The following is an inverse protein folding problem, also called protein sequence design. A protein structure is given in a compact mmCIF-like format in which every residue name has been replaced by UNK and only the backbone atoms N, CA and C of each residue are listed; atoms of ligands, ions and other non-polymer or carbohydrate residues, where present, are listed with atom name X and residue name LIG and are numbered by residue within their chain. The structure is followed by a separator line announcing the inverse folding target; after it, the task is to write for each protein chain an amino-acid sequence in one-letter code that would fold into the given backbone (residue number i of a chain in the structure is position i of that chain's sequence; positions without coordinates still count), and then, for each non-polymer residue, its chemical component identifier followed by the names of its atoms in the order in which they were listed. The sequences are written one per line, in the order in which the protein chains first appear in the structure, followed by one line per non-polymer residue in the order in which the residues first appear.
data_IF_584056032377
#
_entry.id   IF_584056032377
#
_cell.length_a   1.000
_cell.length_b   1.000
_cell.length_c   1.000
_cell.angle_alpha   90.00
_cell.angle_beta   90.00
_cell.angle_gamma   90.00
#
_symmetry.space_group_name_H-M   'P 1'
#
loop_
_entity.id
_entity.type
_entity.pdbx_description
1 polymer ?
#
# COMPACT_ATOMS: atom_id res chain seq x y z
N UNK A 1 1.09 -68.42 0.76
CA UNK A 1 1.73 -67.64 -0.29
C UNK A 1 0.69 -66.52 -0.02
N UNK A 2 1.24 -65.28 0.31
CA UNK A 2 0.51 -64.14 1.15
C UNK A 2 1.05 -63.20 0.30
N UNK A 3 -0.12 -62.69 -0.93
CA UNK A 3 0.45 -61.50 -1.94
C UNK A 3 0.69 -60.24 -0.87
N UNK A 4 2.03 -59.66 -1.22
CA UNK A 4 2.44 -58.08 -1.62
C UNK A 4 1.30 -57.54 -1.85
N UNK A 5 0.91 -56.11 -0.76
CA UNK A 5 0.20 -55.47 -1.54
C UNK A 5 1.16 -54.02 -1.79
N UNK A 6 1.66 -53.64 -3.14
CA UNK A 6 2.01 -52.77 -3.70
C UNK A 6 1.21 -51.24 -3.13
N UNK A 7 2.13 -50.39 -1.84
CA UNK A 7 2.04 -49.63 -1.48
C UNK A 7 2.35 -48.34 -2.30
N UNK A 8 1.44 -47.64 -3.43
CA UNK A 8 1.34 -46.73 -4.33
C UNK A 8 1.02 -45.51 -2.84
N UNK A 9 1.90 -44.55 -3.25
CA UNK A 9 1.75 -43.10 -3.65
C UNK A 9 1.75 -42.10 -2.10
N UNK A 10 3.31 -41.81 -1.29
CA UNK A 10 3.58 -40.90 -0.89
C UNK A 10 4.04 -40.20 -1.64
N UNK A 11 3.56 -39.66 -2.96
CA UNK A 11 3.94 -38.30 -3.46
C UNK A 11 3.88 -37.18 -2.62
N UNK A 12 4.90 -37.06 -1.80
CA UNK A 12 5.59 -36.29 -0.91
C UNK A 12 5.81 -35.09 -1.46
N UNK A 13 4.59 -34.09 -1.95
CA UNK A 13 5.01 -32.93 -2.66
C UNK A 13 5.76 -32.43 -1.49
N UNK A 14 6.95 -32.11 -1.45
CA UNK A 14 8.21 -31.35 -1.28
C UNK A 14 7.98 -29.74 -1.84
N UNK A 15 6.67 -29.01 -1.10
CA UNK A 15 6.55 -28.04 -1.12
C UNK A 15 7.79 -27.26 -0.42
N UNK A 16 8.61 -26.82 -0.89
CA UNK A 16 9.81 -26.41 0.02
C UNK A 16 8.91 -25.43 0.98
N UNK A 17 8.63 -25.70 2.42
CA UNK A 17 7.92 -24.94 3.06
C UNK A 17 8.62 -23.84 3.14
N UNK A 18 7.85 -22.64 2.28
CA UNK A 18 8.41 -21.09 2.07
C UNK A 18 8.52 -20.61 3.30
N UNK A 19 9.63 -20.39 4.28
CA UNK A 19 10.19 -19.91 5.33
C UNK A 19 9.69 -19.03 5.28
N UNK A 20 9.03 -18.37 5.34
CA UNK A 20 8.62 -16.56 5.33
C UNK A 20 9.71 -16.14 6.18
N UNK A 21 10.26 -15.45 6.01
CA UNK A 21 11.34 -15.19 7.59
C UNK A 21 10.72 -14.18 7.74
N UNK A 22 10.18 -14.02 9.13
CA UNK A 22 9.66 -12.91 10.06
C UNK A 22 10.45 -11.31 9.48
N UNK A 23 9.49 -10.67 9.46
CA UNK A 23 9.26 -9.04 8.79
C UNK A 23 10.76 -8.73 9.69
N UNK A 24 11.96 -7.96 9.33
CA UNK A 24 12.83 -7.33 10.08
C UNK A 24 12.00 -6.17 10.86
N UNK A 25 12.59 -5.90 12.20
CA UNK A 25 12.04 -4.76 13.23
C UNK A 25 12.02 -3.64 12.52
N UNK A 26 12.93 -3.28 11.86
CA UNK A 26 12.99 -2.18 10.75
C UNK A 26 11.89 -2.47 9.64
N UNK A 27 11.76 -3.14 9.07
CA UNK A 27 10.60 -3.64 7.65
C UNK A 27 9.00 -2.87 8.55
N UNK A 28 8.95 -3.55 9.89
CA UNK A 28 8.04 -3.50 10.48
C UNK A 28 7.72 -1.62 11.25
N UNK A 29 8.87 -0.99 11.31
CA UNK A 29 8.90 0.26 11.81
C UNK A 29 8.63 1.02 10.75
N UNK A 30 8.83 1.04 9.36
CA UNK A 30 9.08 1.86 8.15
C UNK A 30 7.52 1.43 8.16
N UNK A 31 6.84 0.05 7.87
CA UNK A 31 5.53 0.29 7.69
C UNK A 31 4.13 0.53 7.75
N UNK A 32 4.69 0.58 10.14
CA UNK A 32 3.69 1.96 10.71
C UNK A 32 4.37 2.91 10.42
N UNK A 33 5.66 3.63 10.47
CA UNK A 33 5.51 5.17 9.34
C UNK A 33 4.92 5.10 8.70
N UNK A 34 4.96 4.47 7.33
CA UNK A 34 4.45 5.05 5.94
C UNK A 34 3.00 4.89 6.39
N UNK A 35 2.13 4.06 7.21
CA UNK A 35 0.92 3.93 7.50
C UNK A 35 0.28 5.19 8.16
N UNK A 36 0.70 5.54 8.76
CA UNK A 36 1.02 6.70 9.99
C UNK A 36 1.03 7.92 9.21
N UNK A 37 1.83 7.99 8.03
CA UNK A 37 1.70 9.71 7.65
C UNK A 37 1.02 9.19 6.59
N UNK A 38 0.66 8.29 5.69
CA UNK A 38 -0.54 8.27 4.99
C UNK A 38 -1.46 8.74 5.43
N UNK A 39 -2.13 8.59 6.07
CA UNK A 39 -3.17 8.60 7.00
C UNK A 39 -3.62 9.90 7.33
N UNK A 40 -2.48 10.56 7.86
CA UNK A 40 -2.16 11.82 8.60
C UNK A 40 -2.55 12.59 7.48
N UNK A 41 -1.60 12.40 6.18
CA UNK A 41 -1.49 13.14 4.95
C UNK A 41 -3.42 13.45 4.40
N UNK A 42 -4.16 12.22 4.42
CA UNK A 42 -5.25 11.74 3.83
C UNK A 42 -6.20 12.64 4.77
N UNK A 43 -5.95 12.48 5.73
CA UNK A 43 -6.85 13.28 6.78
C UNK A 43 -6.71 15.01 6.35
N UNK A 44 -5.98 15.14 6.26
CA UNK A 44 -4.92 16.95 6.33
C UNK A 44 -6.12 17.04 4.66
N UNK A 45 -5.66 16.01 3.41
CA UNK A 45 -6.30 16.32 2.03
C UNK A 45 -7.92 16.21 1.79
N UNK A 46 -9.07 15.87 3.54
CA UNK A 46 -9.63 15.64 3.44
C UNK A 46 -10.29 17.12 4.43
N UNK A 47 -9.78 17.48 5.21
CA UNK A 47 -10.40 18.04 5.77
C UNK A 47 -9.99 19.64 5.41
N UNK A 48 -8.34 19.98 4.96
CA UNK A 48 -8.01 20.95 4.56
C UNK A 48 -7.23 21.01 3.19
N UNK A 49 -7.95 20.22 2.16
CA UNK A 49 -7.12 19.95 0.91
C UNK A 49 -6.00 21.14 0.38
N UNK A 50 -6.29 22.41 0.63
CA UNK A 50 -5.64 23.71 0.09
C UNK A 50 -4.33 23.65 0.80
N UNK A 51 -4.16 23.18 2.25
CA UNK A 51 -2.98 23.66 3.52
C UNK A 51 -2.31 21.84 3.12
N UNK A 52 -2.77 20.93 2.73
CA UNK A 52 -2.70 19.61 2.75
C UNK A 52 -1.41 20.01 1.32
N UNK A 53 -2.05 20.46 0.18
CA UNK A 53 -1.22 20.76 -1.36
C UNK A 53 -0.10 21.37 -1.00
N UNK A 54 0.18 22.96 -0.21
CA UNK A 54 0.90 23.33 0.18
C UNK A 54 1.97 22.94 0.73
N UNK A 55 1.72 22.02 1.62
CA UNK A 55 2.81 21.01 2.19
C UNK A 55 3.51 20.53 1.16
N UNK A 56 3.12 19.94 -0.11
CA UNK A 56 3.85 19.39 -1.27
C UNK A 56 3.95 20.63 -2.42
N UNK A 57 3.78 21.49 -1.86
CA UNK A 57 4.46 22.68 -2.98
C UNK A 57 3.77 23.56 -4.11
N UNK A 58 2.40 22.86 -3.70
CA UNK A 58 1.19 23.56 -4.91
C UNK A 58 0.90 24.79 -3.76
N UNK A 59 1.01 25.64 -3.81
CA UNK A 59 0.11 26.86 -3.64
C UNK A 59 -0.86 27.65 -4.43
N UNK A 60 -1.01 27.12 -5.37
CA UNK A 60 -2.12 27.93 -6.19
C UNK A 60 -3.53 27.46 -5.11
N UNK A 61 -4.43 28.26 -5.64
CA UNK A 61 -5.95 28.33 -5.28
C UNK A 61 -6.14 26.68 -5.90
N UNK A 62 -7.16 26.07 -5.34
CA UNK A 62 -7.61 25.03 -5.81
C UNK A 62 -8.95 25.32 -6.12
N UNK A 63 -9.25 24.80 -7.23
CA UNK A 63 -10.88 24.89 -7.94
C UNK A 63 -11.61 23.99 -7.26
N UNK A 64 -12.68 24.32 -7.16
CA UNK A 64 -13.83 24.07 -6.50
C UNK A 64 -14.12 22.30 -6.78
N UNK A 65 -13.86 21.87 -8.07
CA UNK A 65 -13.25 20.60 -8.65
C UNK A 65 -12.04 19.47 -8.34
N UNK A 66 -11.10 20.49 -8.31
CA UNK A 66 -9.68 20.09 -7.95
C UNK A 66 -9.45 19.88 -6.08
N UNK A 67 -10.62 20.55 -5.88
CA UNK A 67 -10.82 20.29 -4.05
C UNK A 67 -11.60 19.23 -3.62
N UNK A 68 -12.25 18.63 -4.65
CA UNK A 68 -13.28 17.08 -4.64
C UNK A 68 -11.95 16.14 -4.56
N UNK A 69 -11.55 16.27 -5.55
CA UNK A 69 -10.32 15.03 -6.29
C UNK A 69 -9.48 14.82 -5.03
N UNK A 70 -8.93 16.26 -4.27
CA UNK A 70 -7.79 15.81 -3.49
C UNK A 70 -8.73 15.39 -2.21
N UNK A 71 -9.96 15.83 -1.57
CA UNK A 71 -10.60 15.34 -0.71
C UNK A 71 -11.05 13.62 -1.02
N UNK A 72 -11.36 13.10 -2.38
CA UNK A 72 -11.27 11.57 -2.65
C UNK A 72 -9.53 11.13 -2.42
N UNK A 73 -8.77 11.36 -2.76
CA UNK A 73 -7.62 10.87 -3.07
C UNK A 73 -7.22 11.17 -1.06
N UNK A 74 -7.63 12.07 -0.47
CA UNK A 74 -7.60 11.56 1.24
C UNK A 74 -7.99 10.71 1.29
N UNK A 75 -9.27 10.46 1.61
CA UNK A 75 -9.92 9.28 1.64
C UNK A 75 -9.30 7.94 1.57
N UNK A 76 -9.06 8.08 0.32
CA UNK A 76 -7.88 6.18 0.19
C UNK A 76 -6.77 6.64 0.80
N UNK A 77 -6.20 7.37 1.03
CA UNK A 77 -4.88 7.54 1.80
C UNK A 77 -5.55 7.03 3.14
N UNK A 78 -6.13 7.56 4.01
CA UNK A 78 -6.86 7.31 4.95
C UNK A 78 -6.68 5.66 4.99
N UNK A 79 -7.83 5.16 3.86
CA UNK A 79 -8.05 3.98 3.77
C UNK A 79 -7.07 2.72 3.84
N UNK A 80 -6.19 3.37 2.65
CA UNK A 80 -4.36 2.57 2.57
C UNK A 80 -3.53 2.75 4.06
N UNK A 81 -3.21 3.69 4.55
CA UNK A 81 -2.41 4.17 5.79
C UNK A 81 -3.31 2.74 6.50
N UNK A 82 -4.31 3.17 7.28
CA UNK A 82 -5.04 2.13 8.17
C UNK A 82 -4.82 0.66 7.39
N UNK A 83 -5.63 0.26 6.41
CA UNK A 83 -5.02 -0.80 6.33
C UNK A 83 -3.08 -1.59 6.55
N UNK A 84 -2.25 -0.35 6.49
CA UNK A 84 -1.40 -0.65 6.54
C UNK A 84 -0.70 -0.86 8.48
N UNK A 85 -1.92 -0.23 8.89
CA UNK A 85 -1.15 -0.17 10.31
C UNK A 85 -2.43 -1.58 11.55
N UNK A 86 -3.39 -2.07 10.41
CA UNK A 86 -4.48 -3.29 11.00
C UNK A 86 -3.83 -4.54 10.36
N UNK A 87 -2.54 -4.21 9.62
CA UNK A 87 -1.78 -5.68 9.16
C UNK A 87 -0.72 -5.84 10.32
N UNK A 88 0.11 -5.30 10.96
CA UNK A 88 1.00 -5.11 11.71
C UNK A 88 -0.54 -5.65 13.28
N UNK A 89 -1.14 -4.75 13.49
CA UNK A 89 -2.06 -5.50 14.94
C UNK A 89 -2.58 -6.58 14.30
N UNK A 90 -3.23 -7.28 13.04
CA UNK A 90 -3.54 -8.54 13.00
C UNK A 90 -2.34 -9.80 13.30
N UNK A 91 -1.19 -9.26 12.95
CA UNK A 91 -0.16 -10.46 12.93
C UNK A 91 0.08 -10.38 14.06
N UNK A 92 -0.14 -9.59 15.42
CA UNK A 92 -0.13 -9.55 16.57
C UNK A 92 -1.10 -10.36 17.53
N UNK A 93 -2.33 -10.04 16.99
CA UNK A 93 -3.73 -10.91 17.86
C UNK A 93 -4.14 -12.09 17.84
N UNK A 94 -3.14 -12.85 16.29
CA UNK A 94 -2.87 -14.02 16.39
C UNK A 94 -1.84 -14.89 16.76
N UNK A 95 -1.78 -15.79 17.84
CA UNK A 95 -0.61 -16.70 18.06
C UNK A 95 -0.20 -18.08 17.51
N UNK A 96 1.11 -18.20 17.15
CA UNK A 96 1.45 -19.29 16.13
C UNK A 96 1.74 -19.32 14.79
N UNK A 97 1.89 -20.16 14.31
CA UNK A 97 2.57 -20.34 12.47
C UNK A 97 1.52 -19.70 11.99
N UNK A 98 0.09 -19.87 12.13
CA UNK A 98 -1.45 -19.32 11.38
C UNK A 98 -1.46 -17.98 11.45
N UNK A 99 -1.05 -17.31 12.67
CA UNK A 99 -0.65 -16.07 12.78
C UNK A 99 0.02 -14.86 11.66
N UNK A 100 1.35 -15.88 11.37
CA UNK A 100 1.88 -14.74 10.63
C UNK A 100 1.74 -15.25 9.35
N UNK A 101 1.04 -16.32 8.81
CA UNK A 101 0.72 -16.50 7.60
C UNK A 101 -0.41 -15.71 7.11
N UNK A 102 -1.54 -15.44 8.24
CA UNK A 102 -2.46 -14.80 8.00
C UNK A 102 -2.01 -13.24 7.61
N UNK A 103 -1.40 -12.75 8.41
CA UNK A 103 -0.70 -11.42 8.58
C UNK A 103 0.16 -11.07 7.27
N UNK A 104 0.96 -11.94 6.82
CA UNK A 104 1.56 -11.83 5.64
C UNK A 104 0.57 -11.88 4.53
N UNK A 105 -0.42 -12.44 4.29
CA UNK A 105 -1.58 -12.24 3.44
C UNK A 105 -2.16 -10.37 3.79
N UNK A 106 -2.83 -10.20 5.03
CA UNK A 106 -3.22 -9.06 4.57
C UNK A 106 -1.97 -7.64 4.54
N UNK A 107 -0.86 -7.95 4.95
CA UNK A 107 0.22 -7.07 4.14
C UNK A 107 0.07 -7.20 3.13
N UNK A 108 -0.24 -8.29 2.28
CA UNK A 108 0.17 -8.44 0.27
C UNK A 108 -1.19 -7.91 0.27
N UNK A 109 -2.25 -7.97 0.22
CA UNK A 109 -3.45 -7.60 0.18
C UNK A 109 -3.39 -5.59 0.30
N UNK A 110 -2.87 -5.00 1.16
CA UNK A 110 -2.48 -3.51 1.75
C UNK A 110 -2.11 -3.13 0.56
N UNK A 111 -0.34 -4.34 0.34
CA UNK A 111 0.64 -3.58 -0.80
C UNK A 111 -0.22 -3.46 -2.26
N UNK A 112 -1.23 -4.39 -2.66
CA UNK A 112 -1.97 -4.73 -3.81
C UNK A 112 -2.71 -3.54 -3.89
N UNK A 113 -3.62 -3.52 -2.75
CA UNK A 113 -4.69 -2.27 -2.56
C UNK A 113 -3.85 -0.85 -3.10
N UNK A 114 -2.74 -0.61 -2.33
CA UNK A 114 -2.00 0.66 -2.92
C UNK A 114 -1.49 0.66 -4.56
N UNK A 115 -1.21 -0.56 -4.52
CA UNK A 115 -0.35 -0.38 -6.23
C UNK A 115 -1.78 -0.24 -7.30
N UNK A 116 -2.70 -0.93 -6.94
CA UNK A 116 -4.16 -0.63 -7.64
C UNK A 116 -4.62 0.67 -8.21
N UNK A 117 -4.61 1.03 -6.97
CA UNK A 117 -5.14 2.30 -6.61
C UNK A 117 -3.95 3.98 -7.17
N UNK A 118 -3.05 3.32 -7.04
CA UNK A 118 -1.66 4.74 -7.64
C UNK A 118 -1.72 4.14 -9.43
N UNK A 119 -2.06 2.89 -9.88
CA UNK A 119 -2.11 2.91 -10.75
C UNK A 119 -3.59 3.33 -11.55
N UNK A 120 -4.66 3.89 -10.62
CA UNK A 120 -5.74 4.70 -10.88
C UNK A 120 -5.24 6.15 -11.15
N UNK A 121 -4.64 6.70 -9.63
CA UNK A 121 -4.38 7.75 -9.36
C UNK A 121 -3.78 8.25 -10.73
N UNK A 122 -2.90 7.11 -11.71
CA UNK A 122 -1.76 7.74 -12.79
C UNK A 122 -2.47 7.93 -14.01
N UNK A 123 -3.83 6.85 -14.21
CA UNK A 123 -4.91 6.98 -15.04
C UNK A 123 -5.47 8.39 -15.12
N UNK A 124 -6.22 8.62 -14.14
CA UNK A 124 -6.99 9.58 -13.49
C UNK A 124 -6.38 10.94 -13.86
N UNK A 125 -4.84 11.23 -13.39
CA UNK A 125 -3.93 12.49 -14.02
C UNK A 125 -4.25 12.44 -15.27
N UNK A 126 -3.50 11.29 -16.17
CA UNK A 126 -3.72 11.23 -17.54
C UNK A 126 -4.46 11.66 -18.51
N UNK A 127 -6.06 11.73 -17.84
CA UNK A 127 -7.08 11.76 -18.25
C UNK A 127 -7.39 13.55 -17.69
N UNK A 128 -6.79 14.38 -16.79
CA UNK A 128 -6.81 15.48 -16.54
C UNK A 128 -6.00 15.87 -17.35
N UNK A 129 -4.76 15.46 -17.54
CA UNK A 129 -4.29 16.35 -18.05
C UNK A 129 -4.69 16.33 -20.34
N UNK A 130 -5.65 15.25 -20.42
CA UNK A 130 -5.91 15.10 -21.76
C UNK A 130 -7.10 16.54 -21.67
N UNK A 131 -7.63 16.91 -20.97
CA UNK A 131 -8.88 18.08 -20.85
C UNK A 131 -8.25 18.87 -20.44
N UNK A 132 -6.65 19.29 -20.58
CA UNK A 132 -6.14 20.69 -20.30
C UNK A 132 -6.63 21.45 -18.67
N UNK A 133 -7.28 20.35 -17.74
CA UNK A 133 -7.64 21.21 -16.37
C UNK A 133 -6.16 21.21 -15.47
N UNK A 134 -5.10 20.34 -15.72
CA UNK A 134 -4.03 20.42 -14.93
C UNK A 134 -3.04 20.93 -15.73
N UNK A 135 -1.72 21.76 -15.41
CA UNK A 135 -0.48 21.87 -16.20
C UNK A 135 0.33 20.91 -15.51
N UNK A 136 1.68 20.95 -16.44
CA UNK A 136 2.52 19.87 -17.01
C UNK A 136 3.33 19.67 -15.82
N UNK A 137 3.40 21.46 -15.04
CA UNK A 137 4.32 21.47 -13.90
C UNK A 137 3.80 20.89 -12.53
N UNK A 138 2.64 21.17 -12.24
CA UNK A 138 1.91 20.65 -11.65
C UNK A 138 1.63 18.81 -11.02
N UNK A 139 1.29 18.53 -12.19
CA UNK A 139 2.19 16.96 -12.92
C UNK A 139 2.92 16.38 -12.26
N UNK A 140 4.26 17.34 -13.23
CA UNK A 140 5.43 17.16 -12.62
C UNK A 140 5.87 16.96 -10.68
N UNK A 141 5.30 18.15 -10.29
CA UNK A 141 4.97 17.95 -9.02
C UNK A 141 4.77 16.37 -8.37
N UNK A 142 3.50 16.03 -8.16
CA UNK A 142 2.26 15.69 -8.00
C UNK A 142 3.07 13.81 -8.09
N UNK A 143 3.79 13.70 -9.41
CA UNK A 143 4.23 12.71 -9.61
C UNK A 143 5.81 12.69 -9.10
N UNK A 144 6.29 13.41 -8.71
CA UNK A 144 7.59 13.27 -7.96
C UNK A 144 7.28 12.52 -6.52
N UNK A 145 6.14 13.23 -5.65
CA UNK A 145 5.72 13.00 -5.00
C UNK A 145 5.02 11.25 -4.57
N UNK A 146 4.31 11.07 -5.77
CA UNK A 146 3.66 9.64 -5.77
C UNK A 146 4.90 8.59 -5.99
N UNK A 147 6.29 9.30 -6.70
CA UNK A 147 6.90 8.19 -7.04
C UNK A 147 7.37 8.18 -5.47
N UNK A 148 8.12 8.78 -4.58
CA UNK A 148 8.46 9.06 -3.74
C UNK A 148 7.89 8.01 -2.38
N UNK A 149 6.80 8.02 -2.46
CA UNK A 149 5.97 7.45 -1.46
C UNK A 149 5.45 6.00 -2.06
N UNK A 150 5.89 5.64 -3.63
CA UNK A 150 5.51 4.01 -4.33
C UNK A 150 7.09 3.57 -4.17
N UNK A 151 8.41 4.15 -4.04
CA UNK A 151 9.92 3.78 -4.17
C UNK A 151 9.63 3.19 -2.46
N UNK A 152 9.21 4.00 -1.57
CA UNK A 152 9.35 3.54 0.00
C UNK A 152 8.56 2.50 0.14
N UNK A 153 7.37 2.04 -0.43
CA UNK A 153 6.24 1.22 -0.60
C UNK A 153 7.15 0.13 -1.04
N UNK A 154 7.72 -0.14 -2.21
CA UNK A 154 8.39 -1.00 -3.26
C UNK A 154 9.21 -1.46 -2.12
N UNK A 155 10.30 -0.78 -1.51
CA UNK A 155 11.40 -0.95 -0.53
C UNK A 155 11.12 -2.30 0.29
N UNK A 156 10.04 -1.52 0.93
CA UNK A 156 9.65 -2.21 2.20
C UNK A 156 8.78 -3.15 1.62
N UNK A 157 8.74 -4.01 0.74
CA UNK A 157 8.01 -4.35 -0.08
C UNK A 157 9.26 -5.88 -0.07
N UNK A 158 10.38 -5.62 -0.54
CA UNK A 158 11.20 -6.17 -1.13
C UNK A 158 11.76 -6.38 0.35
N UNK A 159 12.20 -6.10 1.26
CA UNK A 159 12.19 -6.29 2.47
C UNK A 159 11.56 -7.16 3.63
N UNK A 160 10.45 -7.71 2.81
CA UNK A 160 8.95 -8.31 3.32
C UNK A 160 9.13 -10.05 2.34
N UNK A 161 10.24 -10.11 2.03
CA UNK A 161 10.30 -11.34 0.76
C UNK A 161 11.47 -12.32 1.66
#
# INVERSE_FOLDING_TARGET
MSASSPLLNANTSTNPAKTTAAPSPLAKTLLNIIGITRAAFGVGCLLAPTFALQIVGISSPLSAEASIITRMFGVREIIVGEALLLADRSAKAKRGTAAQEAGHEEVKRAIWLNVVTDALDVVALGFALAQGVLDTATIGKMTVTALLYVGMGLETAWLYK
#
